data_IF_388406381673
#
_entry.id   IF_388406381673
#
_cell.length_a   1.000
_cell.length_b   1.000
_cell.length_c   1.000
_cell.angle_alpha   90.00
_cell.angle_beta   90.00
_cell.angle_gamma   90.00
#
_symmetry.space_group_name_H-M   'P 1'
#
loop_
_entity.id
_entity.type
_entity.pdbx_description
1 polymer ?
#
# COMPACT_ATOMS: atom_id res chain seq x y z
N UNK A 1 10.49 1.40 -0.66
CA UNK A 1 11.71 0.80 -0.01
C UNK A 1 11.06 -1.08 -0.39
N UNK A 2 11.60 -1.66 -1.05
CA UNK A 2 11.58 -2.74 -1.18
C UNK A 2 11.70 -3.70 0.23
N UNK A 3 10.81 -5.04 0.63
CA UNK A 3 11.29 -5.95 1.49
C UNK A 3 10.75 -7.41 0.89
N UNK A 4 12.18 -8.24 0.86
CA UNK A 4 11.43 -9.22 0.04
C UNK A 4 11.77 -10.59 0.98
N UNK A 5 10.93 -11.72 1.71
CA UNK A 5 11.27 -12.70 2.45
C UNK A 5 12.22 -13.66 2.02
N UNK A 6 12.54 -14.38 3.02
CA UNK A 6 13.34 -15.81 2.42
C UNK A 6 12.70 -16.63 2.09
N UNK A 7 11.20 -16.49 1.87
CA UNK A 7 10.39 -17.36 1.57
C UNK A 7 10.11 -16.59 -0.08
N UNK A 8 9.75 -15.85 -0.25
CA UNK A 8 9.86 -14.77 -1.22
C UNK A 8 8.72 -13.64 -1.33
N UNK A 9 8.32 -13.79 -0.50
CA UNK A 9 7.11 -12.32 -0.53
C UNK A 9 7.21 -11.23 -0.60
N UNK A 10 7.32 -10.31 -1.33
CA UNK A 10 7.52 -9.19 -1.87
C UNK A 10 6.59 -7.90 -1.43
N UNK A 11 7.36 -6.94 -0.61
CA UNK A 11 6.31 -5.91 0.09
C UNK A 11 7.38 -4.51 -0.21
N UNK A 12 6.10 -3.97 -0.95
CA UNK A 12 6.85 -2.42 -1.47
C UNK A 12 6.41 -1.28 0.10
N UNK A 13 6.76 -0.46 0.22
CA UNK A 13 6.29 0.51 1.17
C UNK A 13 6.80 1.85 0.63
N UNK A 14 5.52 2.51 0.20
CA UNK A 14 6.16 3.52 -0.25
C UNK A 14 6.40 3.18 -1.87
N UNK A 15 5.82 4.85 -2.40
CA UNK A 15 6.75 4.80 -3.92
C UNK A 15 7.58 6.24 -4.43
N UNK A 16 7.63 7.08 -3.46
CA UNK A 16 8.36 8.38 -3.72
C UNK A 16 7.18 9.31 -4.51
N UNK A 17 7.95 10.60 -5.07
CA UNK A 17 7.22 11.35 -5.93
C UNK A 17 7.03 10.78 -6.89
N UNK A 18 5.80 11.80 -7.46
CA UNK A 18 4.88 11.00 -9.21
C UNK A 18 5.84 10.61 -10.10
N UNK A 19 7.73 11.88 -10.18
CA UNK A 19 8.27 12.03 -11.21
C UNK A 19 9.01 10.52 -11.45
N UNK A 20 9.60 9.93 -9.90
CA UNK A 20 9.82 8.65 -9.63
C UNK A 20 9.44 7.21 -10.05
N UNK A 21 8.03 7.25 -10.02
CA UNK A 21 7.74 6.14 -10.14
C UNK A 21 8.24 5.12 -11.39
N UNK A 22 8.32 5.39 -12.39
CA UNK A 22 9.03 4.66 -13.49
C UNK A 22 10.21 3.84 -12.85
N UNK A 23 11.51 4.79 -12.21
CA UNK A 23 12.29 4.29 -11.83
C UNK A 23 12.34 3.26 -10.03
N UNK A 24 11.03 3.33 -9.47
CA UNK A 24 10.61 2.39 -8.61
C UNK A 24 10.10 0.98 -9.46
N UNK A 25 9.74 0.85 -10.80
CA UNK A 25 9.43 -0.23 -11.77
C UNK A 25 10.34 -0.41 -12.41
N UNK A 26 11.15 0.12 -12.64
CA UNK A 26 12.63 -0.55 -13.33
C UNK A 26 13.52 -1.19 -11.99
N UNK A 27 13.57 -0.83 -11.05
CA UNK A 27 14.24 -0.98 -9.57
C UNK A 27 13.71 -2.47 -9.75
N UNK A 28 12.36 -2.27 -9.52
CA UNK A 28 11.62 -3.96 -9.28
C UNK A 28 11.77 -4.98 -10.15
N UNK A 29 11.89 -4.45 -11.90
CA UNK A 29 12.23 -5.61 -12.68
C UNK A 29 13.45 -5.81 -12.54
N UNK A 30 14.54 -5.12 -12.52
CA UNK A 30 15.71 -5.68 -11.96
C UNK A 30 16.39 -6.34 -10.96
N UNK A 31 15.04 -6.19 -10.23
CA UNK A 31 15.08 -7.58 -9.03
C UNK A 31 14.79 -8.55 -9.16
N UNK A 32 14.02 -8.56 -10.43
CA UNK A 32 12.97 -9.90 -11.30
C UNK A 32 12.22 -10.09 -10.21
N UNK A 33 11.36 -8.90 -9.60
CA UNK A 33 10.16 -9.21 -9.15
C UNK A 33 9.21 -9.33 -9.80
N UNK A 34 7.82 -10.22 -9.91
CA UNK A 34 7.01 -10.39 -10.84
C UNK A 34 6.05 -10.11 -10.15
N UNK A 35 5.41 -10.08 -8.93
CA UNK A 35 4.49 -9.65 -8.48
C UNK A 35 4.86 -8.70 -7.03
N UNK A 36 3.76 -7.89 -6.51
CA UNK A 36 3.63 -7.09 -4.83
C UNK A 36 2.65 -8.37 -4.28
N UNK A 37 3.32 -9.30 -2.63
CA UNK A 37 2.36 -9.26 -2.15
C UNK A 37 1.57 -8.83 -1.55
N UNK A 38 2.53 -7.56 -1.01
CA UNK A 38 1.55 -5.72 -0.28
C UNK A 38 2.34 -5.07 -0.40
N UNK A 39 0.91 -4.20 -0.84
CA UNK A 39 2.28 -2.53 -0.75
C UNK A 39 1.31 -1.65 0.46
N UNK A 40 2.23 -1.41 0.96
CA UNK A 40 1.93 -0.14 2.25
C UNK A 40 1.82 1.26 1.86
N UNK A 41 1.47 1.87 2.39
CA UNK A 41 1.20 3.16 2.69
C UNK A 41 1.55 3.88 3.76
N UNK A 42 2.64 4.45 4.08
CA UNK A 42 3.12 4.90 5.38
C UNK A 42 1.95 6.20 5.74
N UNK A 43 1.66 7.41 4.72
CA UNK A 43 0.44 8.18 4.66
C UNK A 43 0.66 8.60 2.91
N UNK A 44 -0.21 9.77 3.22
CA UNK A 44 -0.98 10.27 1.80
C UNK A 44 0.06 11.22 1.43
N UNK A 45 1.26 11.69 1.70
CA UNK A 45 1.85 12.80 1.16
C UNK A 45 2.25 12.35 -0.38
N UNK A 46 2.21 13.40 -1.00
CA UNK A 46 2.64 13.75 -2.45
C UNK A 46 3.95 12.31 -2.91
N UNK A 47 5.23 12.71 -1.74
CA UNK A 47 6.21 11.98 -1.45
C UNK A 47 6.70 10.54 -1.13
N UNK A 48 5.79 10.48 -0.71
CA UNK A 48 5.28 8.93 -0.03
C UNK A 48 3.92 8.03 -2.00
N UNK A 49 3.25 8.61 -1.94
CA UNK A 49 2.00 7.87 -2.81
C UNK A 49 2.02 8.37 -3.94
N UNK A 50 3.05 9.25 -4.73
CA UNK A 50 2.81 9.70 -5.85
C UNK A 50 3.48 8.56 -6.86
N UNK A 51 4.04 7.84 -6.83
CA UNK A 51 4.81 6.91 -7.73
C UNK A 51 3.42 5.73 -7.57
N UNK A 52 2.68 5.54 -6.42
CA UNK A 52 1.99 4.44 -6.30
C UNK A 52 1.10 3.78 -7.68
N UNK A 53 0.07 4.78 -7.89
CA UNK A 53 -0.64 4.42 -8.93
C UNK A 53 0.34 3.57 -10.50
N UNK A 54 1.34 4.79 -10.82
CA UNK A 54 2.11 3.40 -11.68
C UNK A 54 2.71 2.14 -11.23
N UNK A 55 2.94 1.86 -9.99
CA UNK A 55 3.50 0.89 -9.50
C UNK A 55 2.30 -0.24 -9.47
N UNK A 56 1.38 0.25 -9.32
CA UNK A 56 0.02 -0.76 -8.82
C UNK A 56 -0.69 -0.98 -10.33
N UNK A 57 -0.03 0.05 -11.39
CA UNK A 57 -0.65 -0.68 -12.78
C UNK A 57 -0.27 -1.64 -13.42
N UNK A 58 1.08 -1.40 -12.97
CA UNK A 58 2.96 -2.44 -13.68
C UNK A 58 2.70 -3.79 -13.52
N UNK A 59 2.56 -3.50 -11.55
CA UNK A 59 2.32 -4.98 -10.90
C UNK A 59 0.77 -5.79 -10.80
N UNK A 60 1.18 -6.77 -10.46
CA UNK A 60 0.04 -7.37 -9.84
C UNK A 60 0.27 -7.54 -8.46
N UNK A 61 -0.56 -6.97 -7.99
CA UNK A 61 -0.20 -6.61 -6.43
C UNK A 61 -1.77 -7.52 -5.54
N UNK A 62 -1.36 -8.19 -4.49
CA UNK A 62 -2.38 -9.16 -3.80
C UNK A 62 -3.51 -7.89 -2.89
N UNK A 63 -2.32 -7.63 -1.81
CA UNK A 63 -2.84 -6.46 -0.73
C UNK A 63 -2.28 -5.23 -1.07
N UNK A 64 -3.20 -4.33 -0.52
CA UNK A 64 -2.89 -2.92 -0.19
C UNK A 64 -3.09 -2.23 1.83
N UNK A 65 -1.80 -2.27 1.62
CA UNK A 65 -2.44 -1.85 3.44
C UNK A 65 -2.15 -0.12 3.77
N UNK A 66 -2.56 0.34 4.24
CA UNK A 66 -2.56 1.90 4.89
C UNK A 66 -4.01 1.95 5.56
N UNK A 67 -2.76 3.61 6.06
CA UNK A 67 -4.13 3.85 7.09
C UNK A 67 -5.72 4.27 7.09
N UNK A 68 -6.59 4.27 7.52
CA UNK A 68 -7.79 4.85 7.49
C UNK A 68 -7.92 6.11 7.40
N UNK A 69 -7.93 7.30 6.94
CA UNK A 69 -7.66 8.57 6.90
C UNK A 69 -7.82 9.27 5.90
N UNK A 70 -9.04 10.17 6.08
CA UNK A 70 -9.45 10.75 4.52
C UNK A 70 -8.52 11.86 4.11
N UNK A 71 -7.90 11.65 2.94
CA UNK A 71 -7.27 12.27 2.20
C UNK A 71 -7.70 12.85 1.19
N UNK A 72 -8.21 13.76 0.98
CA UNK A 72 -8.70 14.56 -0.56
C UNK A 72 -7.69 15.05 -1.75
N UNK A 73 -6.82 14.08 -2.41
CA UNK A 73 -5.71 14.62 -3.44
C UNK A 73 -6.00 14.15 -4.68
N UNK A 74 -5.47 14.28 -5.07
CA UNK A 74 -5.45 14.02 -7.33
C UNK A 74 -4.68 12.54 -7.02
N UNK A 75 -3.75 13.01 -6.45
CA UNK A 75 -2.64 11.38 -6.18
C UNK A 75 -3.45 10.16 -5.14
N UNK A 76 -4.56 10.41 -4.37
CA UNK A 76 -4.75 9.13 -3.85
C UNK A 76 -6.17 9.15 -4.77
N UNK A 77 -6.54 9.95 -5.33
CA UNK A 77 -7.68 9.55 -6.36
C UNK A 77 -7.10 8.44 -7.67
N UNK A 78 -6.06 8.90 -8.07
CA UNK A 78 -5.17 8.05 -9.24
C UNK A 78 -4.67 6.67 -8.60
N UNK A 79 -4.37 6.68 -7.03
CA UNK A 79 -4.32 5.25 -6.66
C UNK A 79 -5.71 4.34 -6.52
N UNK A 80 -6.30 5.04 -6.09
CA UNK A 80 -7.86 4.07 -5.65
C UNK A 80 -8.40 3.73 -6.74
N UNK A 81 -8.51 4.43 -8.01
CA UNK A 81 -8.94 4.19 -9.73
C UNK A 81 -8.05 2.91 -9.57
N UNK A 82 -6.48 3.37 -9.43
CA UNK A 82 -5.38 2.20 -9.80
C UNK A 82 -5.55 0.67 -9.00
N UNK A 83 -5.97 0.81 -7.84
CA UNK A 83 -6.86 0.04 -6.56
C UNK A 83 -7.99 -1.03 -7.74
N UNK A 84 -8.78 0.00 -7.50
CA UNK A 84 -10.39 -0.95 -8.05
C UNK A 84 -10.17 -1.18 -9.45
N UNK A 85 -9.14 -0.57 -10.10
CA UNK A 85 -9.10 -1.77 -11.61
C UNK A 85 -8.20 -3.57 -11.29
N UNK A 86 -7.58 -3.17 -10.07
CA UNK A 86 -6.71 -4.27 -10.00
C UNK A 86 -7.17 -5.52 -9.27
N UNK A 87 -8.59 -5.27 -8.76
CA UNK A 87 -9.55 -6.00 -7.59
C UNK A 87 -8.25 -6.57 -6.16
N UNK A 88 -7.80 -5.38 -6.05
CA UNK A 88 -6.54 -5.68 -4.38
C UNK A 88 -7.32 -5.75 -3.32
N UNK A 89 -7.10 -6.38 -2.50
CA UNK A 89 -7.41 -6.15 -1.35
C UNK A 89 -7.17 -4.47 -0.50
N UNK A 90 -8.20 -4.58 0.38
CA UNK A 90 -7.61 -3.30 1.16
C UNK A 90 -7.73 -3.87 2.50
N UNK A 91 -6.59 -3.27 3.37
CA UNK A 91 -6.41 -3.83 4.67
C UNK A 91 -6.13 -2.73 5.20
N UNK A 92 -6.64 -2.08 6.33
CA UNK A 92 -6.27 -0.52 7.77
C UNK A 92 -6.02 -1.65 8.34
N UNK A 93 -4.53 -0.49 8.67
CA UNK A 93 -3.52 -0.66 9.76
C UNK A 93 -3.66 0.65 10.85
N UNK A 94 -3.67 -0.24 11.84
CA UNK A 94 -3.12 1.00 13.28
C UNK A 94 -2.40 0.18 14.24
N UNK A 95 -1.58 1.10 15.54
CA UNK A 95 -0.76 0.27 16.52
C UNK A 95 -1.49 -1.13 16.64
N UNK A 96 -0.74 -1.96 17.21
CA UNK A 96 -0.73 -3.20 17.60
C UNK A 96 -1.22 -3.77 16.80
N UNK A 97 -1.51 -3.58 15.17
CA UNK A 97 -1.67 -4.93 14.24
C UNK A 97 -0.44 -5.37 14.43
N UNK A 98 0.10 -6.86 14.56
CA UNK A 98 0.50 -7.71 14.67
C UNK A 98 0.54 -9.11 13.19
N UNK A 99 1.15 -9.04 12.26
CA UNK A 99 1.10 -10.23 11.15
C UNK A 99 2.38 -10.75 10.42
N UNK A 100 1.91 -11.94 10.14
CA UNK A 100 3.35 -12.30 9.58
C UNK A 100 3.59 -11.68 7.92
N UNK A 101 4.45 -11.50 7.67
CA UNK A 101 5.15 -11.71 6.13
C UNK A 101 5.58 -12.67 5.71
N UNK A 102 5.21 -13.10 4.93
CA UNK A 102 5.73 -15.12 4.79
C UNK A 102 5.54 -15.82 5.81
N UNK A 103 6.56 -17.15 5.87
CA UNK A 103 6.74 -17.56 6.89
C UNK A 103 7.39 -17.04 8.48
N UNK A 104 8.40 -16.33 8.49
CA UNK A 104 9.73 -16.47 8.71
C UNK A 104 10.09 -14.59 9.29
N UNK A 105 9.23 -13.66 8.97
CA UNK A 105 8.92 -12.56 9.45
C UNK A 105 7.64 -11.97 10.01
N UNK A 106 8.13 -11.10 11.00
CA UNK A 106 6.89 -11.15 11.81
C UNK A 106 6.96 -9.20 12.09
N UNK A 107 5.48 -8.18 11.10
CA UNK A 107 5.63 -7.27 11.28
C UNK A 107 4.51 -6.40 12.93
N UNK A 108 5.02 -5.49 13.27
CA UNK A 108 4.65 -5.08 14.12
C UNK A 108 3.86 -3.76 13.38
N UNK A 109 2.71 -2.97 13.23
CA UNK A 109 2.17 -1.76 13.05
C UNK A 109 2.16 -1.10 14.37
N UNK A 110 3.01 0.26 14.51
CA UNK A 110 3.54 1.00 15.56
C UNK A 110 2.45 2.22 15.60
N UNK A 111 1.71 2.52 14.36
CA UNK A 111 1.07 3.89 13.91
C UNK A 111 0.14 3.84 12.74
N UNK A 112 -0.57 4.40 12.83
CA UNK A 112 -0.63 5.17 13.78
C UNK A 112 -1.56 5.17 14.65
N UNK A 113 -1.92 5.39 15.74
CA UNK A 113 -2.86 5.29 16.72
C UNK A 113 -4.15 5.28 16.52
N UNK A 114 -4.71 4.26 17.26
CA UNK A 114 -6.13 3.64 17.06
C UNK A 114 -7.50 4.94 17.49
N UNK A 115 -6.67 5.50 18.01
CA UNK A 115 -7.83 7.17 18.17
C UNK A 115 -7.43 8.04 17.75
N UNK A 116 -6.49 7.83 16.67
CA UNK A 116 -6.32 8.85 14.91
C UNK A 116 -7.59 8.60 14.22
N UNK A 117 -7.54 7.28 14.16
CA UNK A 117 -8.42 6.49 13.14
C UNK A 117 -10.06 6.82 13.85
N UNK A 118 -10.19 7.62 14.29
CA UNK A 118 -11.69 7.89 15.21
C UNK A 118 -12.16 9.44 14.02
N UNK A 119 -12.57 8.77 12.88
CA UNK A 119 -14.01 9.79 12.60
C UNK A 119 -14.77 8.73 12.39
N UNK A 120 -16.43 8.99 12.47
CA UNK A 120 -17.31 8.12 12.89
C UNK A 120 -17.64 7.60 11.42
N UNK A 121 -17.35 6.22 10.76
CA UNK A 121 -17.73 6.21 9.92
C UNK A 121 -18.01 4.53 9.59
N UNK A 122 -18.82 3.72 10.07
CA UNK A 122 -19.37 3.33 10.30
C UNK A 122 -20.35 2.65 8.66
N UNK A 123 -20.68 4.08 8.36
CA UNK A 123 -21.56 4.43 7.47
C UNK A 123 -21.33 3.99 5.93
N UNK A 124 -20.08 3.59 5.54
CA UNK A 124 -19.16 3.23 4.19
C UNK A 124 -19.05 1.43 4.00
N UNK A 125 -19.83 0.45 4.68
CA UNK A 125 -19.62 -0.93 4.22
C UNK A 125 -20.73 -0.86 3.17
N UNK A 126 -21.25 -0.32 2.33
CA UNK A 126 -22.34 -0.51 1.39
C UNK A 126 -21.79 0.02 -0.09
N UNK A 127 -20.29 0.84 0.03
CA UNK A 127 -19.80 1.43 -1.43
C UNK A 127 -19.13 0.89 -2.42
N UNK A 128 -18.83 -0.12 -2.27
CA UNK A 128 -18.49 -1.50 -3.29
C UNK A 128 -19.18 -2.79 -3.36
N UNK A 129 -19.86 -2.47 -4.02
CA UNK A 129 -21.16 -3.34 -4.62
C UNK A 129 -20.28 -2.84 -6.21
#
# INVERSE_FOLDING_TARGET
>A
MLITTPDGINMLIDAGIKKVGPQVIDYLKKLKVEKLDYIVVSHFHSDHIGGMAAVVGEFDVDKIMMCEMPYNTTLKKELDEAVLRKNCEVIYLKEGVFFKLGDEVEIEILNPQAEIVSGDWQLRKHLFC
#
